data_IF_600217464020
#
_entry.id   IF_600217464020
#
_cell.length_a   1.000
_cell.length_b   1.000
_cell.length_c   1.000
_cell.angle_alpha   90.00
_cell.angle_beta   90.00
_cell.angle_gamma   90.00
#
_symmetry.space_group_name_H-M   'P 1'
#
loop_
_entity.id
_entity.type
_entity.pdbx_description
1 polymer ?
#
# COMPACT_ATOMS: atom_id res chain seq x y z
N UNK A 1 18.28 -1.20 27.20
CA UNK A 1 18.56 0.26 27.78
C UNK A 1 19.02 1.23 26.74
N UNK A 2 19.97 1.30 25.64
CA UNK A 2 19.86 1.98 24.57
C UNK A 2 19.20 2.77 23.90
N UNK A 3 17.98 2.01 23.44
CA UNK A 3 16.65 2.39 22.65
C UNK A 3 15.82 3.14 23.44
N UNK A 4 15.47 2.98 24.97
CA UNK A 4 15.43 3.68 25.97
C UNK A 4 15.78 5.11 25.99
N UNK A 5 16.41 5.10 26.43
CA UNK A 5 17.67 6.82 26.20
C UNK A 5 17.14 7.58 25.56
N UNK A 6 17.55 6.87 23.80
CA UNK A 6 17.07 7.35 22.89
C UNK A 6 15.47 8.23 22.58
N UNK A 7 14.82 7.08 23.11
CA UNK A 7 13.51 7.91 22.86
C UNK A 7 13.21 8.41 24.13
N UNK A 8 13.82 8.94 25.23
CA UNK A 8 13.58 9.68 26.31
C UNK A 8 14.24 11.28 25.24
N UNK A 9 15.56 11.34 24.89
CA UNK A 9 16.02 12.20 24.20
C UNK A 9 15.16 12.65 22.66
N UNK A 10 14.43 12.05 22.37
CA UNK A 10 13.63 12.13 21.04
C UNK A 10 12.35 12.96 21.84
N UNK A 11 11.92 12.21 22.56
CA UNK A 11 10.17 13.08 23.58
C UNK A 11 10.82 14.31 23.66
N UNK A 12 12.15 14.26 25.17
CA UNK A 12 12.19 15.83 25.24
C UNK A 12 12.48 16.97 23.98
N UNK A 13 13.03 16.18 22.97
CA UNK A 13 13.14 17.06 21.99
C UNK A 13 11.80 17.36 21.30
N UNK A 14 11.09 16.60 20.93
CA UNK A 14 9.68 16.97 20.72
C UNK A 14 9.31 18.00 20.98
N UNK A 15 8.62 17.60 22.45
CA UNK A 15 8.09 18.42 23.34
C UNK A 15 8.23 20.05 23.44
N UNK A 16 9.88 20.10 23.39
CA UNK A 16 10.11 21.62 23.27
C UNK A 16 10.18 21.73 21.90
N UNK A 17 9.78 21.49 21.15
CA UNK A 17 9.71 21.79 19.55
C UNK A 17 8.24 21.83 19.00
N UNK A 18 7.24 20.95 19.44
CA UNK A 18 6.14 20.83 19.15
C UNK A 18 5.15 21.65 18.74
N UNK A 19 5.34 23.04 19.27
CA UNK A 19 4.27 24.04 19.50
C UNK A 19 4.98 24.63 17.98
N UNK A 20 6.16 24.64 17.40
CA UNK A 20 6.70 24.90 16.06
C UNK A 20 5.62 24.61 14.81
N UNK A 21 5.08 23.33 15.35
CA UNK A 21 4.41 23.15 13.99
C UNK A 21 2.74 22.70 14.06
N UNK A 22 2.19 22.87 12.82
CA UNK A 22 0.88 22.73 13.23
C UNK A 22 0.42 21.13 12.56
N UNK A 23 1.24 21.04 11.55
CA UNK A 23 1.08 19.75 10.56
C UNK A 23 1.78 18.54 11.02
N UNK A 24 1.32 17.53 11.14
CA UNK A 24 2.34 16.21 11.25
C UNK A 24 1.68 15.21 10.75
N UNK A 25 2.78 14.23 9.96
CA UNK A 25 2.89 13.26 9.71
C UNK A 25 3.26 11.50 10.20
N UNK A 26 2.56 10.72 10.47
CA UNK A 26 2.99 9.55 10.97
C UNK A 26 3.30 8.67 10.00
N UNK A 27 4.35 7.65 10.07
CA UNK A 27 4.68 6.81 9.19
C UNK A 27 5.13 5.41 10.51
N UNK A 28 4.10 4.01 10.69
CA UNK A 28 5.03 3.32 10.96
C UNK A 28 5.73 2.95 10.72
N UNK A 29 6.54 2.91 9.24
CA UNK A 29 7.34 1.77 8.90
C UNK A 29 8.29 2.34 7.71
N UNK A 30 8.86 2.56 6.96
CA UNK A 30 9.81 2.81 5.81
C UNK A 30 8.64 2.40 4.70
N UNK A 31 7.67 1.52 4.55
CA UNK A 31 7.02 1.30 3.54
C UNK A 31 5.99 1.98 3.23
N UNK A 32 5.53 2.03 4.32
CA UNK A 32 4.17 3.40 4.58
C UNK A 32 4.77 5.01 4.58
N UNK A 33 5.70 4.73 4.64
CA UNK A 33 6.72 6.33 4.36
C UNK A 33 7.05 6.44 3.22
N UNK A 34 7.42 5.42 2.02
CA UNK A 34 7.24 5.83 0.57
C UNK A 34 5.95 6.07 0.07
N UNK A 35 4.97 6.31 0.61
CA UNK A 35 3.54 6.50 0.25
C UNK A 35 3.25 8.11 0.38
N UNK A 36 3.15 8.01 1.58
CA UNK A 36 3.48 9.80 2.45
C UNK A 36 4.60 10.50 1.74
N UNK A 37 5.49 10.14 1.23
CA UNK A 37 6.58 10.91 1.36
C UNK A 37 5.83 12.18 -0.20
N UNK A 38 5.26 11.90 -1.18
CA UNK A 38 4.46 13.18 -1.83
C UNK A 38 3.71 14.33 -0.92
N UNK A 39 2.91 13.00 -0.07
CA UNK A 39 1.93 14.23 0.66
C UNK A 39 3.16 15.16 1.76
N UNK A 40 4.04 14.66 2.22
CA UNK A 40 5.25 16.13 2.90
C UNK A 40 5.36 16.87 1.85
N UNK A 41 6.47 16.15 0.81
CA UNK A 41 7.01 17.04 -0.01
C UNK A 41 6.28 18.37 -0.24
N UNK A 42 4.81 18.15 -0.81
CA UNK A 42 3.85 19.26 -1.25
C UNK A 42 3.40 20.09 0.09
N UNK A 43 3.20 19.36 1.12
CA UNK A 43 3.24 20.13 2.18
C UNK A 43 4.39 20.50 2.86
N UNK A 44 5.56 20.75 2.71
CA UNK A 44 7.06 20.76 3.18
C UNK A 44 7.10 22.46 2.51
N UNK A 45 6.60 22.54 1.03
CA UNK A 45 6.70 23.45 0.02
C UNK A 45 5.86 25.03 0.91
N UNK A 46 5.11 24.61 1.99
CA UNK A 46 4.01 25.60 2.28
C UNK A 46 3.93 25.96 3.82
N UNK A 47 4.59 24.62 4.30
CA UNK A 47 4.73 25.09 6.25
C UNK A 47 5.65 24.13 6.58
N UNK A 48 6.18 24.20 7.93
CA UNK A 48 7.28 23.36 8.30
C UNK A 48 6.29 22.14 8.87
N UNK A 49 6.90 20.88 8.52
CA UNK A 49 6.19 19.54 8.90
C UNK A 49 7.01 18.93 9.71
N UNK A 50 6.29 18.49 11.06
CA UNK A 50 6.54 17.49 11.85
C UNK A 50 6.36 15.69 11.51
N UNK A 51 7.45 14.90 11.45
CA UNK A 51 7.51 13.64 11.80
C UNK A 51 7.85 12.82 12.46
N UNK A 52 6.60 11.74 12.71
CA UNK A 52 6.84 10.64 13.79
C UNK A 52 6.93 9.48 12.90
N UNK A 53 8.03 8.78 13.72
CA UNK A 53 8.33 7.16 12.64
C UNK A 53 8.34 6.62 14.18
N UNK A 54 8.57 4.98 13.52
CA UNK A 54 8.74 3.71 14.16
C UNK A 54 10.02 3.18 13.58
N UNK A 55 10.36 3.82 12.91
CA UNK A 55 11.75 3.16 12.05
C UNK A 55 12.31 4.60 11.22
N UNK A 56 13.99 4.56 11.43
CA UNK A 56 14.51 5.76 10.71
C UNK A 56 13.84 5.83 9.20
N UNK A 57 13.95 7.19 9.20
CA UNK A 57 13.44 7.48 7.69
C UNK A 57 14.95 8.50 6.40
N UNK A 58 14.53 8.20 5.25
CA UNK A 58 15.85 8.63 4.59
C UNK A 58 15.69 9.78 4.17
N UNK A 59 17.38 9.97 4.30
CA UNK A 59 17.82 11.13 4.63
C UNK A 59 17.60 12.53 3.83
N UNK A 60 17.27 12.50 3.12
CA UNK A 60 16.65 13.22 1.67
C UNK A 60 15.56 14.32 2.24
N UNK A 61 14.41 13.60 3.76
CA UNK A 61 13.42 14.55 3.93
C UNK A 61 13.87 14.98 5.27
N UNK A 62 14.93 14.33 6.13
CA UNK A 62 15.35 14.59 7.57
C UNK A 62 16.03 16.02 7.39
N UNK A 63 16.33 16.39 6.33
CA UNK A 63 17.11 17.65 6.41
C UNK A 63 16.25 18.78 6.05
N UNK A 64 15.15 18.64 5.84
CA UNK A 64 13.80 19.50 5.25
C UNK A 64 12.59 19.44 6.10
N UNK A 65 12.64 18.36 7.25
CA UNK A 65 11.46 18.33 8.37
C UNK A 65 12.50 17.92 10.05
N UNK A 66 11.69 17.88 10.57
CA UNK A 66 12.09 17.75 11.94
C UNK A 66 10.81 16.25 11.82
N UNK A 67 11.84 15.46 12.39
CA UNK A 67 11.77 13.88 12.20
C UNK A 67 12.06 13.14 14.04
N UNK A 68 11.56 12.57 14.00
CA UNK A 68 11.25 11.98 15.40
C UNK A 68 11.09 10.19 15.37
N UNK A 69 12.09 9.70 15.96
CA UNK A 69 11.53 8.20 15.98
C UNK A 69 11.73 7.55 17.27
N UNK A 70 10.97 6.61 16.98
CA UNK A 70 10.62 5.95 18.81
C UNK A 70 10.44 4.44 18.81
N UNK A 71 11.53 4.04 19.18
CA UNK A 71 11.55 2.52 19.23
C UNK A 71 11.00 1.57 20.29
N UNK A 72 10.84 2.33 21.73
CA UNK A 72 9.89 0.49 22.47
C UNK A 72 8.39 1.47 22.31
N UNK A 73 7.88 0.14 22.64
CA UNK A 73 6.09 0.43 22.57
C UNK A 73 5.64 1.38 23.64
N UNK A 74 6.40 1.84 25.23
CA UNK A 74 6.23 3.05 26.10
C UNK A 74 6.11 4.32 25.10
N UNK A 75 7.16 4.55 24.51
CA UNK A 75 7.07 5.80 23.76
C UNK A 75 6.41 6.23 22.68
N UNK A 76 6.28 5.11 21.52
CA UNK A 76 5.15 5.21 20.97
C UNK A 76 3.75 5.39 21.38
N UNK A 77 3.28 5.13 22.82
CA UNK A 77 2.18 4.86 22.92
C UNK A 77 2.06 6.48 23.68
N UNK A 78 2.65 6.84 24.24
CA UNK A 78 3.34 8.37 25.45
C UNK A 78 3.12 9.37 24.06
N UNK A 79 4.10 9.25 23.10
CA UNK A 79 3.98 10.32 21.95
C UNK A 79 2.70 10.83 21.33
N UNK A 80 1.84 9.39 21.16
CA UNK A 80 0.62 10.12 20.61
C UNK A 80 -0.19 10.32 22.05
N UNK A 81 -0.47 9.87 22.74
CA UNK A 81 -1.34 10.28 24.29
C UNK A 81 -0.64 11.48 24.33
N UNK A 82 0.36 12.12 23.95
CA UNK A 82 0.27 13.39 24.49
C UNK A 82 0.70 14.50 23.43
N UNK A 83 0.42 14.50 21.98
CA UNK A 83 0.80 15.01 20.88
C UNK A 83 0.00 16.36 21.21
N UNK A 84 0.68 17.71 20.87
CA UNK A 84 0.30 18.84 20.28
C UNK A 84 -0.23 18.96 19.27
N UNK A 85 -0.72 18.99 18.42
CA UNK A 85 -0.71 18.85 16.92
C UNK A 85 -2.09 19.50 16.52
N UNK A 86 -2.26 20.90 15.60
CA UNK A 86 -3.66 20.77 15.11
C UNK A 86 -4.05 19.94 13.40
N UNK A 87 -3.15 18.79 12.97
CA UNK A 87 -3.48 17.95 12.62
C UNK A 87 -1.95 17.10 12.28
N UNK A 88 -2.68 15.90 12.38
CA UNK A 88 -1.92 14.57 12.08
C UNK A 88 -2.63 13.84 10.75
N UNK A 89 -1.56 13.71 10.00
CA UNK A 89 -1.74 11.98 8.92
C UNK A 89 -1.54 11.43 9.08
N UNK A 90 -1.47 10.37 8.55
CA UNK A 90 -1.36 8.65 8.79
C UNK A 90 -1.91 7.80 7.50
N UNK A 91 -0.74 6.78 7.02
CA UNK A 91 -2.02 5.94 6.39
C UNK A 91 -2.10 4.15 7.42
N UNK A 92 -1.37 4.43 8.52
CA UNK A 92 -1.88 3.39 9.59
C UNK A 92 -3.06 3.17 10.06
N UNK A 93 -4.35 2.45 9.88
CA UNK A 93 -5.24 2.35 10.09
C UNK A 93 -5.73 1.88 11.59
N UNK A 94 -6.66 1.74 12.18
CA UNK A 94 -7.19 1.29 13.40
C UNK A 94 -6.70 2.38 14.76
N UNK A 95 -7.12 3.63 14.11
CA UNK A 95 -6.61 4.92 15.07
C UNK A 95 -7.63 4.32 16.55
N UNK A 96 -7.09 4.45 17.87
CA UNK A 96 -7.68 3.92 19.09
C UNK A 96 -7.56 2.83 19.19
N UNK A 97 -7.28 1.85 18.89
CA UNK A 97 -7.58 0.38 18.13
C UNK A 97 -6.18 -0.73 19.03
N UNK A 98 -5.26 0.09 18.22
CA UNK A 98 -3.71 0.23 18.53
C UNK A 98 -3.21 1.09 19.21
N UNK A 99 -1.45 1.16 19.12
CA UNK A 99 -0.59 1.71 19.84
C UNK A 99 -0.71 3.20 19.18
N UNK A 100 -1.25 3.20 17.97
CA UNK A 100 -1.91 4.48 17.45
C UNK A 100 -2.85 5.17 17.97
N UNK A 101 -2.94 6.04 19.19
CA UNK A 101 -4.39 6.46 19.84
C UNK A 101 -4.25 8.25 19.84
N UNK A 102 -5.52 8.41 19.73
CA UNK A 102 -5.62 9.71 19.61
C UNK A 102 -5.22 10.71 21.09
N UNK A 103 -4.36 12.31 20.51
CA UNK A 103 -4.24 12.68 21.87
C UNK A 103 -5.51 13.28 22.79
N UNK A 104 -5.05 12.95 24.17
CA UNK A 104 -5.72 13.41 25.55
C UNK A 104 -5.81 15.05 25.81
N UNK A 105 -4.21 15.31 25.13
CA UNK A 105 -4.05 16.93 25.56
C UNK A 105 -4.27 17.88 24.59
N UNK A 106 -4.37 17.58 23.25
CA UNK A 106 -5.00 18.94 22.03
C UNK A 106 -6.47 18.22 21.56
N UNK A 107 -6.66 19.39 20.54
CA UNK A 107 -7.89 18.94 20.08
C UNK A 107 -7.51 18.59 18.04
N UNK A 108 -6.14 18.08 18.18
CA UNK A 108 -5.68 16.94 17.12
C UNK A 108 -6.81 16.79 16.11
N UNK A 109 -6.47 16.97 14.89
CA UNK A 109 -7.56 16.13 13.42
C UNK A 109 -6.06 15.39 13.20
N UNK A 110 -7.17 13.88 13.06
CA UNK A 110 -6.65 12.66 12.30
C UNK A 110 -7.06 12.57 11.08
N UNK A 111 -6.04 12.76 10.44
CA UNK A 111 -6.76 12.02 8.85
C UNK A 111 -5.63 10.87 8.21
N UNK A 112 -6.70 9.93 7.56
CA UNK A 112 -6.54 8.84 6.68
C UNK A 112 -5.71 9.19 5.42
N UNK A 113 -4.45 8.91 5.24
CA UNK A 113 -4.06 8.65 3.85
C UNK A 113 -4.29 7.62 3.12
N UNK A 114 -4.87 7.03 1.79
CA UNK A 114 -4.80 5.76 1.47
C UNK A 114 -3.15 5.28 0.91
N UNK A 115 -2.75 4.40 1.16
CA UNK A 115 -1.89 4.26 0.80
C UNK A 115 -1.63 3.16 -0.29
N UNK A 116 -3.07 2.52 -0.35
CA UNK A 116 -3.75 1.68 -1.89
C UNK A 116 -4.92 1.41 -2.50
N UNK A 117 -5.17 1.20 -3.28
CA UNK A 117 -6.74 1.61 -3.79
C UNK A 117 -7.10 0.52 -3.72
N UNK A 118 -7.36 -0.06 -2.50
CA UNK A 118 -8.01 -1.50 -1.55
C UNK A 118 -9.20 -1.25 -1.31
N UNK A 119 -10.03 -2.05 -1.64
CA UNK A 119 -11.97 -2.45 -0.67
C UNK A 119 -10.91 -1.71 0.75
N UNK A 120 -12.06 -1.02 1.31
CA UNK A 120 -12.14 -0.52 2.98
C UNK A 120 -13.01 -1.42 3.63
N UNK A 121 -13.91 -2.30 2.89
CA UNK A 121 -14.83 -3.06 3.85
C UNK A 121 -14.56 -4.61 4.01
N UNK A 122 -13.82 -5.37 2.94
CA UNK A 122 -12.77 -6.48 2.55
C UNK A 122 -11.54 -6.69 3.24
N UNK A 123 -10.68 -5.91 3.48
CA UNK A 123 -9.42 -5.86 3.97
C UNK A 123 -9.15 -5.08 4.85
N UNK A 124 -9.61 -4.20 5.54
CA UNK A 124 -9.58 -3.19 6.99
C UNK A 124 -10.73 -3.63 7.92
N UNK A 125 -10.24 -3.57 9.16
CA UNK A 125 -11.56 -3.91 9.83
C UNK A 125 -12.72 -2.93 9.74
N UNK A 126 -13.71 -3.73 10.96
CA UNK A 126 -14.89 -3.01 10.93
C UNK A 126 -14.66 -1.61 11.12
N UNK A 127 -13.98 -1.47 12.21
CA UNK A 127 -13.73 -0.04 13.12
C UNK A 127 -12.43 0.79 12.45
N UNK A 128 -11.70 0.29 11.56
CA UNK A 128 -10.42 0.75 11.19
C UNK A 128 -10.13 1.88 11.18
N UNK A 129 -11.66 2.85 10.78
CA UNK A 129 -11.66 4.45 10.26
C UNK A 129 -12.57 4.94 11.34
N UNK A 130 -13.29 4.67 12.53
CA UNK A 130 -14.11 5.13 13.03
C UNK A 130 -13.44 6.22 14.08
N UNK A 131 -12.72 6.36 14.37
CA UNK A 131 -11.61 7.15 15.23
C UNK A 131 -10.92 8.84 14.76
N UNK A 132 -10.88 8.42 13.05
CA UNK A 132 -10.45 9.17 11.92
C UNK A 132 -11.35 10.49 11.91
N UNK A 133 -10.80 11.59 12.14
CA UNK A 133 -12.00 13.28 11.65
C UNK A 133 -12.14 13.02 10.15
N UNK A 134 -10.95 12.62 9.00
CA UNK A 134 -11.49 12.45 7.81
C UNK A 134 -10.31 11.35 7.22
N UNK A 135 -10.91 10.39 6.26
CA UNK A 135 -10.34 9.92 5.39
C UNK A 135 -10.78 9.92 3.52
N UNK A 136 -9.30 10.04 3.60
CA UNK A 136 -9.10 10.27 1.58
C UNK A 136 -9.73 9.10 0.83
N UNK A 137 -10.09 9.07 0.12
CA UNK A 137 -10.94 8.16 -0.87
C UNK A 137 -9.79 8.70 -1.96
N UNK A 138 -9.56 7.98 -2.89
CA UNK A 138 -8.57 7.86 -4.22
C UNK A 138 -9.18 7.20 -5.48
N UNK A 139 -10.18 6.63 -4.78
CA UNK A 139 -11.41 6.33 -6.15
C UNK A 139 -12.86 6.22 -5.99
N UNK A 140 -13.50 6.21 -7.07
CA UNK A 140 -15.12 6.39 -6.54
C UNK A 140 -15.58 5.27 -5.34
N UNK A 141 -14.76 3.88 -6.03
CA UNK A 141 -15.18 2.92 -4.86
C UNK A 141 -15.19 3.17 -3.20
N UNK A 142 -14.10 3.31 -3.08
CA UNK A 142 -13.98 3.83 -2.08
C UNK A 142 -14.22 4.55 -1.21
N UNK A 143 -14.33 6.28 -2.00
CA UNK A 143 -15.79 7.30 -1.59
C UNK A 143 -17.22 6.65 -1.23
N UNK A 144 -17.48 5.41 -2.24
CA UNK A 144 -18.47 5.19 -1.91
C UNK A 144 -18.83 3.83 -1.01
N UNK A 145 -18.07 3.39 -0.58
CA UNK A 145 -17.45 2.09 0.81
C UNK A 145 -17.90 3.22 2.17
N UNK A 146 -16.72 4.13 1.74
CA UNK A 146 -16.70 4.89 2.92
C UNK A 146 -17.91 5.68 3.76
N UNK A 147 -18.75 6.30 2.38
CA UNK A 147 -19.73 7.00 3.12
C UNK A 147 -20.76 6.19 3.61
N UNK A 148 -20.62 4.67 2.77
CA UNK A 148 -22.00 3.43 3.60
C UNK A 148 -21.49 3.50 5.40
N UNK A 149 -19.99 3.18 4.91
CA UNK A 149 -19.38 2.68 6.72
C UNK A 149 -19.66 3.86 7.59
N UNK A 150 -19.56 5.45 6.93
CA UNK A 150 -20.11 6.44 7.67
C UNK A 150 -21.54 6.10 8.07
N UNK A 151 -21.76 6.01 7.48
CA UNK A 151 -23.61 5.86 7.45
C UNK A 151 -24.10 4.91 8.84
N UNK A 152 -23.81 3.44 8.26
CA UNK A 152 -23.92 2.61 9.24
C UNK A 152 -23.43 2.21 10.33
N UNK A 153 -22.31 3.09 11.04
CA UNK A 153 -21.66 3.43 11.95
C UNK A 153 -21.99 4.64 12.75
N UNK A 154 -23.13 5.72 12.07
CA UNK A 154 -23.43 6.93 12.58
C UNK A 154 -22.08 7.65 12.79
N UNK A 155 -20.92 7.85 11.95
CA UNK A 155 -19.86 8.32 12.50
C UNK A 155 -19.50 9.86 12.27
N UNK A 156 -18.56 10.45 12.79
CA UNK A 156 -18.53 11.95 12.48
C UNK A 156 -17.78 12.46 11.36
N UNK A 157 -17.13 11.16 10.94
CA UNK A 157 -15.85 11.13 9.79
C UNK A 157 -16.30 11.87 8.59
N UNK A 158 -15.76 12.52 7.88
CA UNK A 158 -15.27 12.86 6.72
C UNK A 158 -14.59 12.20 5.48
N UNK A 159 -15.52 12.03 4.66
CA UNK A 159 -14.90 11.53 3.25
C UNK A 159 -14.46 12.87 2.59
N UNK A 160 -13.35 12.70 1.68
CA UNK A 160 -12.97 13.57 0.54
C UNK A 160 -12.48 12.95 -0.28
N UNK A 161 -12.34 13.49 -1.39
CA UNK A 161 -12.04 13.11 -2.78
C UNK A 161 -10.33 13.77 -2.92
N UNK A 162 -9.36 13.06 -3.23
CA UNK A 162 -8.07 13.34 -3.59
C UNK A 162 -7.11 12.02 -4.75
N UNK A 163 -5.93 12.96 -5.50
CA UNK A 163 -5.23 12.07 -5.96
C UNK A 163 -4.55 11.10 -5.38
N UNK A 164 -4.46 10.01 -5.89
CA UNK A 164 -3.20 9.12 -5.25
C UNK A 164 -2.14 9.30 -5.85
N UNK A 165 -0.88 10.46 -4.51
CA UNK A 165 0.50 10.98 -5.52
C UNK A 165 1.04 10.03 -5.70
N UNK A 166 1.30 8.88 -5.13
CA UNK A 166 2.16 7.87 -5.27
C UNK A 166 2.45 7.39 -6.35
N UNK A 167 1.28 7.16 -7.31
CA UNK A 167 0.84 6.77 -9.24
C UNK A 167 2.18 7.95 -9.70
N UNK A 168 1.71 9.08 -9.65
CA UNK A 168 2.67 9.89 -10.06
C UNK A 168 4.29 9.85 -10.31
N UNK A 169 4.76 9.50 -9.57
CA UNK A 169 5.65 9.30 -9.70
C UNK A 169 5.93 7.87 -9.63
N UNK A 170 5.65 7.11 -10.55
CA UNK A 170 5.90 5.59 -10.68
C UNK A 170 5.26 6.03 -12.44
N UNK A 171 4.54 6.65 -12.76
CA UNK A 171 4.10 7.25 -14.19
C UNK A 171 4.99 7.74 -14.64
N UNK A 172 6.08 9.12 -14.17
CA UNK A 172 7.18 9.38 -14.58
C UNK A 172 8.41 8.77 -14.75
N UNK A 173 8.59 7.87 -14.12
CA UNK A 173 9.34 6.76 -14.06
C UNK A 173 9.49 6.03 -15.00
N UNK A 174 8.15 5.49 -15.83
CA UNK A 174 7.87 4.94 -17.08
C UNK A 174 7.77 5.07 -17.73
N UNK A 175 8.10 6.72 -17.63
CA UNK A 175 8.22 7.28 -19.10
C UNK A 175 9.43 7.42 -19.62
N UNK A 176 10.47 7.63 -18.60
CA UNK A 176 11.98 8.01 -19.04
C UNK A 176 12.98 6.18 -18.99
N UNK A 177 12.45 5.62 -18.54
CA UNK A 177 12.84 4.23 -18.11
C UNK A 177 13.02 2.73 -18.70
N UNK A 178 13.18 2.13 -19.51
CA UNK A 178 12.83 0.82 -20.41
C UNK A 178 12.96 -0.11 -18.96
N UNK A 179 11.90 -1.24 -19.12
CA UNK A 179 11.59 -2.47 -18.40
C UNK A 179 12.80 -3.44 -18.66
N UNK A 180 13.56 -3.72 -17.48
CA UNK A 180 14.61 -4.65 -17.73
C UNK A 180 14.52 -6.34 -17.21
N UNK A 181 12.87 -6.25 -17.02
CA UNK A 181 12.54 -7.59 -16.66
C UNK A 181 11.21 -7.76 -17.65
N UNK A 182 11.29 -8.89 -17.63
CA UNK A 182 9.78 -9.85 -18.29
C UNK A 182 8.56 -9.55 -17.10
N UNK A 183 9.03 -10.18 -16.30
CA UNK A 183 7.66 -10.64 -15.14
C UNK A 183 7.99 -10.26 -14.00
N UNK A 184 6.83 -9.41 -12.92
CA UNK A 184 6.86 -9.62 -11.80
C UNK A 184 5.74 -10.21 -11.30
N UNK A 185 6.43 -11.38 -10.66
CA UNK A 185 5.03 -12.15 -10.07
C UNK A 185 5.27 -11.44 -8.48
N UNK A 186 4.02 -11.00 -8.11
CA UNK A 186 3.86 -10.52 -6.37
C UNK A 186 2.95 -11.13 -6.29
N UNK A 187 2.41 -11.97 -5.26
CA UNK A 187 1.36 -12.72 -4.60
C UNK A 187 0.98 -11.70 -3.45
N UNK A 188 -0.10 -11.86 -3.21
CA UNK A 188 -1.03 -11.09 -1.83
C UNK A 188 -0.47 -12.16 -0.35
N UNK A 189 -0.29 -11.40 0.86
CA UNK A 189 -0.27 -12.13 2.06
C UNK A 189 -1.99 -12.77 2.16
N UNK A 190 -1.64 -14.04 2.86
CA UNK A 190 -2.81 -14.69 3.60
C UNK A 190 -3.84 -15.16 2.49
N UNK A 191 -3.29 -15.58 1.77
CA UNK A 191 -3.45 -16.09 -0.06
C UNK A 191 -2.79 -17.44 0.32
N UNK A 192 -3.69 -18.64 -0.56
CA UNK A 192 -3.25 -20.01 -0.41
C UNK A 192 -1.94 -19.69 -1.99
N UNK A 193 -1.51 -19.07 -2.33
CA UNK A 193 -0.79 -18.33 -3.62
C UNK A 193 0.90 -19.81 -3.64
N UNK A 194 1.11 -19.51 -2.06
CA UNK A 194 2.63 -20.38 -2.08
C UNK A 194 1.99 -21.87 -1.51
N UNK A 195 0.80 -21.95 -0.71
CA UNK A 195 0.27 -23.08 -0.17
C UNK A 195 -0.31 -24.25 -1.29
N UNK A 196 -0.90 -23.56 -2.34
CA UNK A 196 -1.25 -24.27 -3.65
C UNK A 196 0.20 -24.64 -4.67
N UNK A 197 1.08 -23.89 -4.42
CA UNK A 197 2.30 -24.15 -5.37
C UNK A 197 2.21 -23.02 -6.55
N UNK A 198 1.56 -22.03 -6.52
CA UNK A 198 1.47 -21.60 -7.87
C UNK A 198 2.50 -21.08 -8.08
N UNK A 199 3.82 -20.70 -7.11
CA UNK A 199 4.64 -19.81 -7.49
C UNK A 199 5.51 -21.14 -8.26
N UNK A 200 5.91 -22.42 -7.88
CA UNK A 200 6.85 -23.41 -8.45
C UNK A 200 6.56 -23.54 -9.89
N UNK A 201 5.04 -23.33 -10.23
CA UNK A 201 4.38 -24.08 -11.67
C UNK A 201 4.75 -22.93 -12.33
N UNK A 202 4.54 -21.34 -12.05
CA UNK A 202 5.03 -20.47 -12.28
C UNK A 202 6.50 -20.13 -12.96
N UNK A 203 6.77 -20.36 -12.06
CA UNK A 203 8.99 -20.55 -12.39
C UNK A 203 9.43 -21.67 -13.29
N UNK A 204 8.60 -22.55 -13.38
CA UNK A 204 8.48 -24.16 -14.35
C UNK A 204 8.57 -23.25 -15.34
N UNK A 205 7.37 -23.24 -15.64
CA UNK A 205 6.79 -22.31 -16.58
C UNK A 205 7.44 -21.52 -17.73
N UNK A 206 7.55 -20.28 -16.82
CA UNK A 206 8.27 -19.13 -17.36
C UNK A 206 9.81 -19.91 -17.69
N UNK A 207 10.82 -20.29 -17.01
CA UNK A 207 11.75 -21.09 -17.20
C UNK A 207 12.22 -21.50 -18.87
N UNK A 208 10.77 -22.45 -18.87
CA UNK A 208 11.54 -23.16 -19.89
C UNK A 208 10.63 -22.59 -20.74
N UNK A 209 10.12 -21.76 -20.91
CA UNK A 209 9.76 -20.69 -22.16
C UNK A 209 10.68 -19.50 -22.24
N UNK A 210 12.10 -19.37 -21.67
CA UNK A 210 12.96 -18.24 -21.76
C UNK A 210 12.14 -16.88 -21.00
N UNK A 211 11.77 -16.75 -20.18
CA UNK A 211 10.72 -15.19 -20.03
C UNK A 211 11.83 -14.81 -18.76
N UNK A 212 12.14 -13.80 -18.80
CA UNK A 212 13.16 -13.28 -17.31
C UNK A 212 11.82 -12.83 -15.88
N UNK A 213 12.14 -13.04 -15.02
CA UNK A 213 11.12 -12.82 -13.97
C UNK A 213 11.28 -12.75 -12.40
N UNK A 214 11.32 -11.81 -11.46
CA UNK A 214 11.10 -11.89 -10.31
C UNK A 214 10.31 -12.03 -9.75
N UNK A 215 10.63 -12.86 -8.56
CA UNK A 215 9.03 -12.93 -7.19
C UNK A 215 9.33 -11.97 -6.26
N UNK A 216 8.64 -11.12 -5.45
CA UNK A 216 8.67 -10.59 -4.49
C UNK A 216 7.10 -10.91 -3.51
N UNK A 217 7.88 -11.20 -2.70
CA UNK A 217 7.05 -11.97 -1.69
C UNK A 217 6.29 -10.48 -0.46
N UNK A 218 5.00 -10.92 -0.64
CA UNK A 218 4.45 -9.92 0.16
C UNK A 218 5.14 -9.67 1.82
N UNK A 219 5.40 -8.28 2.25
CA UNK A 219 6.25 -8.29 3.89
C UNK A 219 5.66 -9.07 4.77
N UNK A 220 4.35 -9.18 4.73
CA UNK A 220 2.81 -9.88 6.07
C UNK A 220 3.44 -11.58 5.48
N UNK A 221 3.61 -11.82 4.17
CA UNK A 221 3.95 -13.30 3.69
C UNK A 221 5.61 -14.02 4.59
N UNK A 222 6.18 -12.89 5.01
CA UNK A 222 7.68 -13.56 5.34
C UNK A 222 7.43 -13.31 6.77
N UNK A 223 6.68 -12.10 7.15
CA UNK A 223 6.41 -11.88 8.49
C UNK A 223 5.83 -13.39 9.42
N UNK A 224 4.69 -13.42 8.71
CA UNK A 224 3.71 -14.84 8.90
C UNK A 224 4.15 -16.30 8.35
N UNK A 225 5.41 -16.31 7.93
CA UNK A 225 6.19 -17.42 7.45
C UNK A 225 5.27 -18.02 6.60
N UNK A 226 4.64 -17.31 5.97
CA UNK A 226 3.62 -18.01 4.75
C UNK A 226 5.34 -18.63 3.56
N UNK A 227 6.23 -18.46 3.54
CA UNK A 227 7.23 -18.12 2.77
C UNK A 227 8.29 -17.77 3.59
N UNK A 228 9.73 -17.93 2.86
CA UNK A 228 10.94 -17.31 3.19
C UNK A 228 11.99 -16.97 2.08
N UNK A 229 12.76 -15.78 2.29
CA UNK A 229 13.70 -15.76 1.38
C UNK A 229 14.35 -16.78 0.97
N UNK A 230 15.32 -17.22 2.18
CA UNK A 230 16.14 -18.42 2.06
C UNK A 230 15.46 -19.70 1.01
N UNK A 231 13.97 -20.05 1.50
CA UNK A 231 13.64 -21.22 0.72
C UNK A 231 13.61 -20.71 -0.43
N UNK A 232 13.11 -19.59 -1.10
CA UNK A 232 12.86 -19.07 -2.06
C UNK A 232 14.47 -19.01 -3.33
N UNK A 233 15.62 -18.74 -2.38
CA UNK A 233 16.74 -18.42 -3.15
C UNK A 233 17.69 -19.69 -2.89
N UNK A 234 17.02 -20.71 -2.53
CA UNK A 234 17.50 -22.45 -2.42
C UNK A 234 16.99 -23.35 -3.97
N UNK A 235 15.85 -22.27 -3.95
CA UNK A 235 15.05 -22.99 -5.20
C UNK A 235 15.73 -22.58 -6.55
N UNK A 236 17.00 -21.33 -6.01
CA UNK A 236 17.24 -20.43 -7.63
C UNK A 236 15.75 -19.70 -8.23
N UNK A 237 14.93 -18.64 -7.14
CA UNK A 237 14.07 -18.03 -7.29
C UNK A 237 14.54 -16.59 -7.45
N UNK A 238 14.61 -15.81 -8.26
CA UNK A 238 15.22 -14.21 -8.56
C UNK A 238 14.53 -13.74 -7.34
N UNK A 239 14.66 -13.11 -6.28
CA UNK A 239 13.98 -11.80 -5.74
C UNK A 239 13.79 -10.76 -6.04
N UNK A 240 13.13 -9.88 -5.79
CA UNK A 240 13.10 -8.70 -6.36
C UNK A 240 12.81 -8.17 -4.20
N UNK A 241 13.68 -7.37 -4.06
CA UNK A 241 14.43 -6.90 -2.98
C UNK A 241 13.34 -5.38 -2.25
N UNK A 242 12.20 -5.88 -2.59
CA UNK A 242 11.24 -5.20 -2.16
C UNK A 242 11.40 -3.71 -2.22
N UNK A 243 11.14 -3.41 -3.50
CA UNK A 243 11.17 -1.72 -3.73
C UNK A 243 9.84 -1.36 -4.51
N UNK A 244 8.91 -1.19 -3.99
CA UNK A 244 7.67 -0.77 -4.58
C UNK A 244 7.54 0.26 -5.47
N UNK A 245 8.36 1.45 -5.75
CA UNK A 245 8.87 2.12 -6.07
C UNK A 245 9.29 1.37 -7.93
N UNK A 246 9.75 0.14 -8.25
CA UNK A 246 10.22 0.22 -9.17
C UNK A 246 9.45 -1.02 -10.28
N UNK A 247 8.13 -0.90 -10.31
CA UNK A 247 6.73 -1.40 -11.09
C UNK A 247 7.74 -1.20 -12.54
N UNK A 248 8.21 -0.26 -12.69
CA UNK A 248 8.72 0.42 -13.84
C UNK A 248 9.29 -0.55 -14.76
N UNK A 249 9.98 -1.35 -14.37
CA UNK A 249 11.15 -2.56 -14.51
C UNK A 249 10.40 -3.53 -15.09
N UNK A 250 9.50 -3.70 -14.53
CA UNK A 250 8.24 -4.85 -15.52
C UNK A 250 7.25 -4.65 -16.49
N UNK A 251 7.66 -5.57 -17.62
CA UNK A 251 6.76 -6.06 -18.69
C UNK A 251 4.98 -6.00 -18.10
N UNK A 252 5.24 -6.90 -17.60
CA UNK A 252 4.24 -7.82 -16.90
C UNK A 252 3.73 -7.99 -15.45
N UNK A 253 3.00 -8.16 -14.89
CA UNK A 253 2.82 -8.65 -13.34
C UNK A 253 1.87 -9.90 -13.59
N UNK A 254 2.35 -10.56 -12.59
CA UNK A 254 1.61 -11.76 -11.94
C UNK A 254 1.21 -11.91 -10.99
N UNK A 255 0.08 -11.68 -10.20
CA UNK A 255 -0.50 -11.13 -8.95
C UNK A 255 -1.93 -12.69 -8.64
N UNK A 256 -2.87 -12.39 -7.90
CA UNK A 256 -3.99 -13.07 -6.89
C UNK A 256 -4.54 -11.78 -6.73
N UNK A 257 -4.79 -12.04 -5.54
CA UNK A 257 -5.71 -10.73 -4.74
C UNK A 257 -4.83 -9.57 -3.96
N UNK A 258 -4.24 -9.25 -4.92
CA UNK A 258 -3.32 -7.57 -4.21
C UNK A 258 -3.79 -6.63 -5.21
N UNK A 259 -4.01 -5.80 -4.23
CA UNK A 259 -4.34 -4.61 -4.80
C UNK A 259 -3.38 -4.13 -6.09
N UNK A 260 -1.98 -4.47 -6.20
CA UNK A 260 -1.15 -3.90 -6.67
C UNK A 260 -1.63 -4.39 -8.96
N UNK A 261 -2.60 -5.18 -8.41
CA UNK A 261 -2.75 -5.54 -10.23
C UNK A 261 -3.81 -4.09 -10.28
N UNK A 262 -4.14 -2.97 -9.21
CA UNK A 262 -4.95 -1.94 -9.60
C UNK A 262 -3.41 -1.05 -9.70
N UNK A 263 -2.82 -0.45 -8.84
CA UNK A 263 -1.51 0.35 -9.56
C UNK A 263 -0.77 -0.44 -10.69
N UNK A 264 -0.87 -1.37 -10.51
CA UNK A 264 -0.07 -1.82 -12.20
C UNK A 264 -0.92 -1.30 -12.96
N UNK A 265 -2.41 -1.31 -13.19
CA UNK A 265 -3.33 -0.85 -13.92
C UNK A 265 -3.76 0.78 -14.49
N UNK A 266 -3.15 1.56 -13.22
CA UNK A 266 -3.46 3.15 -13.34
C UNK A 266 -2.00 3.44 -13.52
N UNK A 267 -0.78 2.85 -13.33
CA UNK A 267 0.57 3.14 -13.89
C UNK A 267 0.60 3.03 -15.54
N UNK A 268 0.35 1.76 -15.95
CA UNK A 268 0.63 1.32 -17.27
C UNK A 268 -0.27 1.09 -18.13
N UNK A 269 -1.37 1.55 -17.75
CA UNK A 269 -2.98 1.40 -18.86
C UNK A 269 -2.95 -0.17 -19.78
N UNK A 270 -2.52 -0.76 -18.50
CA UNK A 270 -2.52 -2.66 -19.48
C UNK A 270 -2.65 -3.40 -18.21
N UNK A 271 -3.47 -4.41 -18.82
CA UNK A 271 -3.80 -5.54 -17.91
C UNK A 271 -2.80 -6.63 -17.04
N UNK A 272 -3.05 -6.60 -16.08
CA UNK A 272 -1.98 -7.60 -15.46
C UNK A 272 -2.48 -9.17 -15.57
N UNK A 273 -1.93 -10.06 -15.14
CA UNK A 273 -2.59 -11.52 -15.19
C UNK A 273 -2.55 -12.00 -13.78
N UNK A 274 -3.91 -12.30 -13.28
CA UNK A 274 -4.38 -13.07 -11.81
C UNK A 274 -4.38 -14.46 -11.66
N UNK A 275 -3.97 -15.40 -10.94
CA UNK A 275 -4.35 -16.78 -10.55
C UNK A 275 -5.57 -16.47 -9.56
N UNK A 276 -6.24 -17.04 -9.96
CA UNK A 276 -7.93 -17.28 -9.33
C UNK A 276 -7.53 -18.13 -7.95
N UNK A 277 -6.99 -17.76 -6.97
CA UNK A 277 -6.95 -18.40 -5.66
C UNK A 277 -8.38 -18.22 -5.18
N UNK A 278 -8.11 -19.10 -3.87
CA UNK A 278 -9.38 -18.74 -2.94
C UNK A 278 -9.65 -17.34 -2.81
N UNK A 279 -10.75 -16.64 -2.43
CA UNK A 279 -10.04 -14.87 -2.11
C UNK A 279 -10.52 -14.57 -1.18
N UNK A 280 -9.05 -13.85 -1.18
CA UNK A 280 -8.37 -13.38 0.36
C UNK A 280 -9.38 -12.22 1.06
N UNK A 281 -9.96 -12.63 2.15
CA UNK A 281 -11.20 -12.10 2.90
C UNK A 281 -10.20 -11.25 4.34
N UNK A 282 -9.99 -10.26 4.88
CA UNK A 282 -9.80 -10.07 6.39
C UNK A 282 -10.80 -9.90 6.63
N UNK A 283 -12.21 -9.23 6.39
CA UNK A 283 -13.26 -8.29 7.23
C UNK A 283 -14.48 -9.62 6.42
N UNK A 284 -14.93 -10.28 7.24
CA UNK A 284 -16.23 -11.35 6.82
C UNK A 284 -17.29 -9.84 6.57
N UNK A 285 -17.58 -8.83 7.99
CA UNK A 285 -18.17 -8.56 7.84
C UNK A 285 -18.28 -7.60 6.05
N UNK A 286 -17.91 -7.44 5.30
CA UNK A 286 -18.04 -7.01 3.81
C UNK A 286 -19.30 -7.14 3.39
N UNK A 287 -19.78 -8.43 4.02
CA UNK A 287 -20.91 -9.24 3.07
C UNK A 287 -22.09 -8.09 3.53
N UNK A 288 -21.99 -7.17 4.67
CA UNK A 288 -23.34 -6.40 5.26
C UNK A 288 -23.06 -5.36 3.84
N UNK A 289 -22.22 -4.80 3.60
CA UNK A 289 -21.89 -3.66 2.97
C UNK A 289 -22.78 -3.67 1.56
N UNK A 290 -23.29 -3.04 0.93
CA UNK A 290 -24.13 -3.07 -0.72
C UNK A 290 -23.09 -2.58 -1.80
N UNK A 291 -22.14 -1.70 -1.39
CA UNK A 291 -20.83 -1.43 -2.47
C UNK A 291 -19.93 -3.07 -2.58
N UNK A 292 -19.91 -3.12 -3.91
CA UNK A 292 -19.13 -4.83 -3.94
C UNK A 292 -17.91 -3.77 -3.65
N UNK A 293 -16.60 -4.47 -3.38
CA UNK A 293 -14.92 -4.03 -3.39
C UNK A 293 -14.53 -4.38 -4.74
N UNK A 294 -13.47 -3.12 -4.07
CA UNK A 294 -12.91 -2.79 -5.58
C UNK A 294 -12.48 -3.78 -6.40
N UNK A 295 -11.31 -4.63 -5.62
CA UNK A 295 -11.16 -6.04 -5.85
C UNK A 295 -11.82 -6.70 -7.26
N UNK A 296 -13.29 -6.90 -6.07
CA UNK A 296 -13.89 -7.99 -7.01
C UNK A 296 -14.67 -7.47 -8.35
N UNK A 297 -15.19 -5.95 -7.70
CA UNK A 297 -15.65 -5.05 -9.35
C UNK A 297 -14.48 -4.65 -10.36
N UNK A 298 -13.42 -4.72 -10.16
CA UNK A 298 -12.99 -4.08 -11.07
C UNK A 298 -11.35 -5.46 -11.36
N UNK A 299 -11.32 -6.46 -10.77
CA UNK A 299 -10.54 -7.81 -11.01
C UNK A 299 -10.58 -8.14 -12.43
N UNK A 300 -11.94 -8.45 -13.02
CA UNK A 300 -11.80 -9.21 -15.12
C UNK A 300 -11.76 -7.82 -15.86
N UNK A 301 -11.79 -6.07 -15.49
CA UNK A 301 -11.46 -5.41 -16.24
C UNK A 301 -10.25 -5.02 -15.87
N UNK A 302 -9.41 -4.74 -14.95
CA UNK A 302 -8.21 -4.46 -14.85
C UNK A 302 -7.02 -5.69 -15.09
N UNK A 303 -7.53 -6.40 -15.11
CA UNK A 303 -6.66 -7.97 -15.02
C UNK A 303 -7.45 -8.55 -15.96
N UNK A 304 -6.16 -9.92 -16.66
CA UNK A 304 -7.08 -11.57 -16.66
C UNK A 304 -6.88 -12.24 -15.91
N UNK A 305 -7.81 -13.28 -15.73
CA UNK A 305 -8.01 -13.89 -14.61
C UNK A 305 -7.91 -15.59 -15.06
N UNK A 306 -7.17 -16.74 -14.53
CA UNK A 306 -6.70 -17.82 -15.18
C UNK A 306 -6.63 -18.66 -13.84
N UNK A 307 -7.58 -19.70 -13.73
CA UNK A 307 -7.64 -20.28 -12.81
C UNK A 307 -6.17 -20.76 -12.62
N UNK A 308 -5.82 -21.97 -11.49
CA UNK A 308 -4.72 -22.45 -11.30
C UNK A 308 -4.39 -23.70 -12.54
N UNK A 309 -4.96 -24.46 -12.75
CA UNK A 309 -4.94 -25.61 -13.58
C UNK A 309 -4.72 -25.38 -15.10
N UNK A 310 -4.42 -23.84 -15.83
CA UNK A 310 -4.65 -22.92 -16.60
C UNK A 310 -3.19 -22.06 -16.57
N UNK A 311 -2.14 -21.99 -16.12
CA UNK A 311 -1.42 -21.34 -15.29
C UNK A 311 -0.40 -20.91 -16.75
N UNK A 312 -0.41 -22.24 -17.56
CA UNK A 312 0.82 -22.28 -18.67
C UNK A 312 -0.08 -21.30 -19.85
N UNK A 313 -0.92 -20.77 -19.76
CA UNK A 313 -2.00 -20.25 -20.54
C UNK A 313 -1.47 -18.34 -20.40
N UNK A 314 -1.04 -18.13 -18.89
CA UNK A 314 -0.86 -16.70 -18.76
C UNK A 314 1.01 -16.49 -19.63
N UNK A 315 1.60 -18.09 -19.56
CA UNK A 315 2.81 -17.74 -20.01
C UNK A 315 2.92 -17.52 -21.47
N UNK A 316 1.63 -18.51 -22.44
CA UNK A 316 1.51 -18.31 -23.60
C UNK A 316 1.11 -16.87 -24.26
N UNK A 317 0.77 -16.42 -23.33
CA UNK A 317 -0.02 -14.72 -23.89
C UNK A 317 1.19 -13.53 -23.12
N UNK A 318 1.97 -13.92 -22.10
CA UNK A 318 3.40 -12.89 -22.35
C UNK A 318 3.89 -13.45 -23.40
N UNK A 319 4.19 -14.66 -23.80
CA UNK A 319 5.29 -15.00 -24.96
C UNK A 319 4.81 -14.21 -26.13
N UNK A 320 3.43 -14.37 -26.41
CA UNK A 320 3.24 -13.95 -27.28
C UNK A 320 2.93 -12.22 -27.53
N UNK A 321 2.81 -11.70 -26.45
CA UNK A 321 2.72 -10.04 -26.08
C UNK A 321 3.72 -9.29 -25.75
N UNK A 322 4.62 -10.06 -26.27
CA UNK A 322 6.45 -10.02 -25.04
C UNK A 322 6.72 -8.27 -26.67
N UNK A 323 6.77 -8.59 -27.73
CA UNK A 323 7.13 -7.30 -28.44
C UNK A 323 5.89 -6.21 -28.91
N UNK A 324 5.02 -6.64 -28.37
CA UNK A 324 3.69 -5.70 -28.60
C UNK A 324 3.39 -5.01 -27.51
N UNK A 325 3.47 -4.54 -26.73
CA UNK A 325 3.57 -3.45 -25.23
C UNK A 325 2.19 -2.39 -25.75
N UNK A 326 1.05 -2.28 -25.77
CA UNK A 326 0.26 -1.26 -26.07
C UNK A 326 -0.79 -1.11 -24.85
N UNK A 327 -0.63 0.18 -24.24
CA UNK A 327 -1.69 0.74 -24.04
C UNK A 327 -3.23 0.46 -23.87
N UNK A 328 -3.95 0.26 -23.25
CA UNK A 328 -5.76 -0.17 -23.63
C UNK A 328 -6.23 0.80 -23.33
N UNK A 329 -6.68 1.94 -24.50
CA UNK A 329 -7.74 2.42 -24.40
C UNK A 329 -9.01 2.54 -23.79
N UNK A 330 -9.63 1.53 -23.63
CA UNK A 330 -10.82 1.40 -22.57
C UNK A 330 -10.16 1.64 -21.33
N UNK A 331 -9.35 0.55 -21.14
CA UNK A 331 -8.82 0.77 -19.33
C UNK A 331 -8.71 1.93 -18.65
N UNK A 332 -8.00 2.63 -19.87
CA UNK A 332 -7.60 4.28 -19.77
C UNK A 332 -8.91 5.56 -19.59
N UNK A 333 -10.12 5.06 -20.46
CA UNK A 333 -11.21 5.46 -20.45
C UNK A 333 -11.79 4.98 -18.14
N UNK A 334 -11.73 3.80 -18.03
CA UNK A 334 -12.45 3.32 -17.03
C UNK A 334 -11.60 4.34 -15.63
N UNK A 335 -9.87 4.41 -15.97
CA UNK A 335 -9.54 4.57 -15.28
C UNK A 335 -9.87 5.81 -14.62
N UNK A 336 -9.75 6.31 -15.75
CA UNK A 336 -9.70 8.36 -15.58
C UNK A 336 -11.38 8.11 -15.23
N UNK A 337 -12.40 7.67 -15.44
CA UNK A 337 -13.84 7.71 -14.58
C UNK A 337 -13.65 7.22 -12.97
N UNK A 338 -12.88 6.32 -12.30
CA UNK A 338 -12.85 5.95 -11.07
C UNK A 338 -11.92 5.88 -10.20
N UNK A 339 -10.86 6.55 -10.78
CA UNK A 339 -9.89 7.21 -9.52
C UNK A 339 -9.55 8.65 -10.12
N UNK A 340 -8.84 9.34 -8.72
CA UNK A 340 -9.45 11.01 -8.45
C UNK A 340 -7.88 11.08 -8.98
#
# INVERSE_FOLDING_TARGET
>A
MIKFLKDICSYCKLKSKESNYRVGFFSENNFIFEYLEFYILNKLKKEKILILSFENIPNNIVNKSSVFVFHTKFFRELVFLTLKLGVLYSSTPDLDNTIFKRSKFSKCKYIYLHHTPVSLTLIYNSNAFDAFDAVQAISTYQFKEMKEIISKNKLSTRVFKSKYLFINKQIEKNKTQNPDTDVLIAPSWNSSFYKLGCHKLLIKNLSESKISYKLRPHPMSLIKKETSINDLEKLGIPIDKLNFLNLYKYRFLITDWSGIFIEFALIFKRKSFLINTPKKIHNQSYLNYSNKPIEISLRNILAKTYDIKNIQNIVKEIKASKNEIKEDENLKKIINENFY
#
